data_IF_692149604753
#
_entry.id   IF_692149604753
#
_cell.length_a   1.000
_cell.length_b   1.000
_cell.length_c   1.000
_cell.angle_alpha   90.00
_cell.angle_beta   90.00
_cell.angle_gamma   90.00
#
_symmetry.space_group_name_H-M   'P 1'
#
loop_
_entity.id
_entity.type
_entity.pdbx_description
1 polymer ?
#
# COMPACT_ATOMS: atom_id res chain seq x y z
N UNK A 1 1.10 -24.92 21.64
CA UNK A 1 0.14 -23.90 21.08
C UNK A 1 -0.09 -22.42 22.20
N UNK A 2 0.81 -22.05 21.64
CA UNK A 2 0.65 -20.48 21.92
C UNK A 2 -0.90 -20.13 21.84
N UNK A 3 -1.66 -19.83 22.71
CA UNK A 3 -2.74 -19.54 23.37
C UNK A 3 -2.60 -17.78 23.41
N UNK A 4 -3.05 -17.36 21.78
CA UNK A 4 -3.11 -15.84 21.82
C UNK A 4 -3.60 -15.18 23.45
N UNK A 5 -2.70 -14.90 24.26
CA UNK A 5 -3.28 -14.31 25.36
C UNK A 5 -3.71 -12.74 25.38
N UNK A 6 -4.04 -12.55 23.89
CA UNK A 6 -3.88 -11.03 23.24
C UNK A 6 -4.77 -11.03 22.18
N UNK A 7 -5.56 -11.15 21.22
CA UNK A 7 -6.35 -10.75 19.94
C UNK A 7 -6.09 -9.70 19.30
N UNK A 8 -5.30 -8.65 20.37
CA UNK A 8 -4.72 -7.35 19.65
C UNK A 8 -3.17 -7.32 19.50
N UNK A 9 -2.27 -7.81 20.05
CA UNK A 9 -1.65 -8.36 19.33
C UNK A 9 -0.97 -8.47 18.34
N UNK A 10 -0.98 -6.96 17.75
CA UNK A 10 -0.39 -6.87 15.86
C UNK A 10 0.87 -7.49 15.84
N UNK A 11 1.78 -7.98 16.83
CA UNK A 11 2.93 -8.51 16.14
C UNK A 11 2.96 -9.93 15.89
N UNK A 12 1.55 -10.87 16.57
CA UNK A 12 1.30 -12.21 16.13
C UNK A 12 0.70 -11.82 14.70
N UNK A 13 0.26 -10.74 14.25
CA UNK A 13 -0.86 -10.76 13.28
C UNK A 13 0.06 -9.69 11.85
N UNK A 14 1.14 -9.51 12.20
CA UNK A 14 2.10 -9.35 10.87
C UNK A 14 1.72 -10.15 9.87
N UNK A 15 2.39 -9.61 8.67
CA UNK A 15 2.54 -10.77 7.66
C UNK A 15 4.32 -10.57 7.63
N UNK A 16 5.12 -11.63 7.20
CA UNK A 16 6.59 -11.86 6.97
C UNK A 16 6.85 -11.17 5.77
N UNK A 17 8.11 -11.22 5.31
CA UNK A 17 8.40 -11.04 4.43
C UNK A 17 8.01 -11.50 3.22
N UNK A 18 7.91 -12.89 2.60
CA UNK A 18 7.46 -13.46 1.69
C UNK A 18 5.76 -13.24 1.25
N UNK A 19 4.98 -12.87 2.77
CA UNK A 19 3.83 -12.67 2.54
C UNK A 19 3.39 -11.43 1.77
N UNK A 20 4.43 -10.50 2.51
CA UNK A 20 4.43 -9.06 1.85
C UNK A 20 4.42 -9.26 0.31
N UNK A 21 5.80 -9.57 0.08
CA UNK A 21 5.58 -9.88 -1.25
C UNK A 21 4.67 -10.60 -2.34
N UNK A 22 4.37 -11.95 -1.70
CA UNK A 22 3.23 -12.45 -2.49
C UNK A 22 2.28 -11.43 -2.75
N UNK A 23 1.48 -10.73 -2.04
CA UNK A 23 0.72 -10.04 -1.47
C UNK A 23 0.21 -8.72 -2.28
N UNK A 24 1.82 -8.10 -2.77
CA UNK A 24 1.74 -6.50 -3.85
C UNK A 24 2.42 -7.12 -5.15
N UNK A 25 2.94 -8.66 -5.47
CA UNK A 25 3.48 -8.80 -6.59
C UNK A 25 2.95 -8.95 -7.86
N UNK A 26 1.50 -9.48 -7.45
CA UNK A 26 0.45 -9.56 -8.36
C UNK A 26 0.39 -8.26 -9.20
N UNK A 27 0.56 -7.26 -8.96
CA UNK A 27 -0.10 -6.00 -9.09
C UNK A 27 -1.63 -5.55 -8.48
N UNK A 28 -1.93 -4.41 -9.62
CA UNK A 28 -4.02 -4.66 -9.16
C UNK A 28 -4.00 -3.25 -7.95
N UNK A 29 -4.69 -2.57 -7.16
CA UNK A 29 -4.95 -1.14 -6.82
C UNK A 29 -4.55 -1.12 -5.69
N UNK A 30 -4.09 -0.07 -5.45
CA UNK A 30 -3.92 0.77 -3.93
C UNK A 30 -4.25 1.73 -3.80
N UNK A 31 -4.25 2.47 -1.93
CA UNK A 31 -4.46 3.45 -2.18
C UNK A 31 -3.38 4.36 -1.89
N UNK A 32 -2.96 4.94 -2.99
CA UNK A 32 -1.61 5.81 -2.67
C UNK A 32 -1.80 7.34 -2.14
N UNK A 33 -0.87 7.48 -1.25
CA UNK A 33 -1.44 8.82 0.05
C UNK A 33 -0.31 10.09 -0.20
N UNK A 34 -0.41 10.72 -0.06
CA UNK A 34 0.79 12.41 0.17
C UNK A 34 0.28 13.67 1.23
N UNK A 35 0.84 14.18 1.51
CA UNK A 35 0.47 15.63 2.15
C UNK A 35 0.11 16.62 1.67
N UNK A 36 -1.33 17.26 1.87
CA UNK A 36 -1.40 18.65 1.26
C UNK A 36 -0.33 19.62 1.87
N UNK A 37 -0.60 20.82 1.60
CA UNK A 37 0.41 22.15 1.74
C UNK A 37 0.11 22.13 3.56
N UNK A 38 -0.69 22.20 3.81
CA UNK A 38 -1.53 22.27 5.26
C UNK A 38 -1.62 21.41 5.85
N UNK A 39 -0.54 19.85 5.87
CA UNK A 39 -0.70 18.39 6.68
C UNK A 39 -1.63 17.63 6.36
N UNK A 40 -2.49 17.73 5.51
CA UNK A 40 -3.32 17.13 5.69
C UNK A 40 -2.83 15.38 5.17
N UNK A 41 -3.14 14.44 5.29
CA UNK A 41 -2.76 13.28 4.39
C UNK A 41 -4.13 13.22 3.75
N UNK A 42 -4.00 12.55 2.21
CA UNK A 42 -4.99 12.89 1.80
C UNK A 42 -4.64 11.14 0.51
N UNK A 43 -5.62 10.60 0.17
CA UNK A 43 -5.67 9.29 -0.10
C UNK A 43 -6.58 8.63 -1.62
N UNK A 44 -5.96 8.05 -2.62
CA UNK A 44 -6.66 7.99 -3.75
C UNK A 44 -6.22 6.61 -3.97
N UNK A 45 -7.57 6.03 -4.73
CA UNK A 45 -7.10 4.58 -5.44
C UNK A 45 -6.27 4.87 -6.50
N UNK A 46 -5.42 4.11 -6.93
CA UNK A 46 -4.43 4.10 -8.17
C UNK A 46 -4.02 2.22 -8.74
N UNK A 47 -4.06 2.34 -9.74
CA UNK A 47 -3.36 0.82 -10.61
C UNK A 47 -2.18 1.47 -10.83
N UNK A 48 -1.50 0.07 -9.48
CA UNK A 48 0.08 -0.19 -9.63
C UNK A 48 0.45 -1.21 -10.28
N UNK A 49 1.93 -1.47 -10.86
CA UNK A 49 3.11 -2.04 -10.93
C UNK A 49 3.82 -2.39 -10.08
N UNK A 50 4.29 -3.20 -9.31
CA UNK A 50 5.39 -3.42 -8.35
C UNK A 50 6.54 -4.44 -9.28
N UNK A 51 7.46 -3.65 -8.96
CA UNK A 51 8.71 -4.48 -9.44
C UNK A 51 10.02 -4.17 -8.40
N UNK A 52 10.51 -5.10 -8.05
CA UNK A 52 12.20 -5.05 -7.35
C UNK A 52 11.88 -3.77 -6.08
N UNK A 53 11.54 -4.23 -5.09
CA UNK A 53 10.78 -3.15 -4.15
C UNK A 53 9.85 -1.96 -4.81
N UNK A 54 9.29 -1.59 -5.50
CA UNK A 54 9.18 -0.01 -6.61
C UNK A 54 7.74 -0.46 -7.08
N UNK A 55 7.34 1.13 -6.37
CA UNK A 55 5.44 0.81 -7.05
C UNK A 55 5.57 1.73 -8.08
N UNK A 56 5.29 1.30 -8.78
CA UNK A 56 5.01 2.17 -10.29
C UNK A 56 3.84 2.54 -10.41
N UNK A 57 3.44 3.74 -10.33
CA UNK A 57 1.90 4.41 -10.97
C UNK A 57 1.90 5.47 -11.83
N UNK A 58 0.75 6.10 -12.39
CA UNK A 58 0.43 7.16 -13.36
C UNK A 58 -0.22 7.74 -13.05
N UNK A 59 -0.34 9.13 -13.18
CA UNK A 59 -2.27 9.91 -12.92
C UNK A 59 -1.29 11.63 -13.75
N UNK A 60 -2.22 12.15 -14.21
CA UNK A 60 -2.24 13.53 -15.18
C UNK A 60 -1.23 13.98 -14.48
N UNK A 61 -0.48 14.98 -15.26
CA UNK A 61 0.57 16.27 -14.84
C UNK A 61 -0.46 17.10 -13.73
N UNK A 62 -1.42 18.00 -14.20
CA UNK A 62 -2.08 18.41 -13.59
C UNK A 62 -3.02 17.89 -11.97
N UNK A 63 -2.86 17.12 -11.79
CA UNK A 63 -3.50 16.72 -10.34
C UNK A 63 -2.45 17.14 -9.02
N UNK A 64 -3.62 18.13 -8.36
CA UNK A 64 -2.74 18.31 -7.20
C UNK A 64 -1.95 17.45 -6.59
N UNK A 65 -1.82 16.57 -6.57
CA UNK A 65 -0.98 15.46 -6.05
C UNK A 65 0.64 15.37 -6.55
N UNK A 66 0.51 15.75 -7.90
CA UNK A 66 1.63 15.83 -8.56
C UNK A 66 2.55 17.37 -8.13
N UNK A 67 1.54 18.33 -7.99
CA UNK A 67 2.32 19.66 -7.48
C UNK A 67 2.65 19.45 -5.93
N UNK A 68 1.69 19.01 -5.25
CA UNK A 68 2.31 18.03 -3.54
C UNK A 68 3.39 17.11 -3.49
N UNK A 69 3.44 16.19 -4.58
CA UNK A 69 4.66 15.48 -4.97
C UNK A 69 6.14 16.11 -5.02
N UNK A 70 6.25 17.06 -5.84
CA UNK A 70 6.88 17.75 -5.97
C UNK A 70 7.69 18.80 -5.25
N UNK A 71 6.89 19.27 -3.92
CA UNK A 71 6.86 20.03 -3.06
C UNK A 71 7.36 18.80 -1.50
N UNK A 72 6.31 17.83 -1.39
CA UNK A 72 6.59 17.08 -0.77
C UNK A 72 6.99 15.98 -0.77
N UNK A 73 8.19 14.67 -1.40
CA UNK A 73 8.19 13.58 -2.09
C UNK A 73 7.86 12.58 -1.16
N UNK A 74 7.80 12.59 0.15
CA UNK A 74 7.06 11.48 1.60
C UNK A 74 5.65 10.95 0.55
N UNK A 75 5.18 9.68 0.87
CA UNK A 75 3.87 9.47 0.28
C UNK A 75 3.97 8.33 0.76
N UNK A 76 2.84 7.80 1.04
CA UNK A 76 2.40 6.04 1.82
C UNK A 76 1.44 5.35 0.83
N UNK A 77 1.94 4.04 0.86
CA UNK A 77 1.07 3.25 0.15
C UNK A 77 0.37 2.15 0.89
N UNK A 78 -0.77 1.81 0.60
CA UNK A 78 -1.21 0.77 1.37
C UNK A 78 -2.23 -0.55 0.22
N UNK A 79 -1.79 -1.44 0.48
CA UNK A 79 -2.28 -2.41 -0.63
C UNK A 79 -3.50 -2.97 0.57
N UNK A 80 -4.25 -3.85 -0.11
CA UNK A 80 -5.19 -4.42 0.83
C UNK A 80 -5.88 -5.89 -0.43
N UNK A 81 -5.29 -6.93 0.50
CA UNK A 81 -6.33 -8.19 -0.40
C UNK A 81 -6.41 -9.23 0.31
N UNK A 82 -7.77 -9.64 0.55
CA UNK A 82 -8.36 -10.80 0.94
C UNK A 82 -8.73 -10.27 2.30
N UNK A 83 -8.92 -9.27 2.82
CA UNK A 83 -8.54 -8.99 4.34
C UNK A 83 -7.44 -8.41 5.00
N UNK A 84 -6.14 -9.20 4.32
CA UNK A 84 -5.40 -8.58 4.93
C UNK A 84 -4.42 -7.22 4.20
N UNK A 85 -3.43 -6.55 4.53
CA UNK A 85 -3.11 -5.13 4.49
C UNK A 85 -1.86 -4.73 4.66
N UNK A 86 -0.75 -4.19 3.71
CA UNK A 86 0.13 -3.44 4.39
C UNK A 86 0.60 -2.09 3.46
N UNK A 87 0.73 -1.79 4.84
CA UNK A 87 0.97 -0.09 4.53
C UNK A 87 2.44 0.27 4.33
N UNK A 88 2.66 0.82 3.17
CA UNK A 88 4.54 1.22 2.85
C UNK A 88 4.68 2.35 3.13
N UNK A 89 5.57 2.99 3.44
CA UNK A 89 6.61 4.32 3.86
C UNK A 89 7.12 4.38 2.27
N UNK A 90 7.33 5.73 1.85
CA UNK A 90 8.20 5.98 0.88
C UNK A 90 8.56 7.14 0.57
N UNK A 91 9.25 7.35 -0.81
CA UNK A 91 9.67 8.37 -1.29
C UNK A 91 9.03 8.46 -3.40
N UNK A 92 8.24 9.38 -3.21
CA UNK A 92 8.28 9.37 -5.01
C UNK A 92 8.85 10.30 -5.62
N UNK A 93 9.29 9.67 -6.68
CA UNK A 93 9.93 10.11 -8.42
C UNK A 93 9.18 10.46 -9.04
N UNK A 94 9.14 11.22 -9.61
CA UNK A 94 8.34 11.92 -10.63
C UNK A 94 8.55 12.00 -12.08
N UNK A 95 8.44 11.07 -12.95
CA UNK A 95 9.29 10.81 -14.35
C UNK A 95 7.49 11.57 -15.25
N UNK A 96 8.62 12.32 -16.41
CA UNK A 96 8.07 12.80 -17.32
C UNK A 96 8.48 13.15 -18.66
N UNK A 97 7.61 13.73 -19.49
CA UNK A 97 7.96 13.57 -20.87
C UNK A 97 9.69 14.64 -20.83
N UNK A 98 10.28 15.17 -20.53
CA UNK A 98 11.09 16.09 -20.57
C UNK A 98 12.41 15.34 -19.84
N UNK A 99 12.54 13.87 -18.66
CA UNK A 99 13.30 12.98 -18.38
C UNK A 99 14.07 11.98 -19.21
N UNK A 100 15.60 11.81 -19.41
CA UNK A 100 16.26 11.30 -20.47
C UNK A 100 15.71 9.96 -20.24
N UNK A 101 15.12 9.39 -19.33
CA UNK A 101 14.92 7.66 -19.59
C UNK A 101 12.81 7.48 -19.59
N UNK A 102 12.39 8.83 -20.09
CA UNK A 102 11.12 8.74 -20.12
C UNK A 102 10.77 8.04 -21.04
N UNK A 103 11.26 7.93 -22.68
CA UNK A 103 10.52 7.28 -23.60
C UNK A 103 10.69 5.59 -23.10
N UNK A 104 11.93 4.81 -22.40
CA UNK A 104 12.00 3.43 -21.33
C UNK A 104 11.15 3.01 -20.61
N UNK A 105 10.93 4.09 -19.84
CA UNK A 105 10.55 4.06 -18.61
C UNK A 105 8.41 3.98 -18.77
N UNK A 106 8.13 4.52 -19.43
CA UNK A 106 7.18 4.64 -20.37
C UNK A 106 6.31 3.61 -21.05
N UNK A 107 7.51 3.04 -21.90
CA UNK A 107 7.17 1.82 -22.56
C UNK A 107 6.82 0.52 -21.85
N UNK A 108 7.67 0.29 -20.99
CA UNK A 108 7.73 -1.03 -20.60
C UNK A 108 6.94 -1.12 -19.44
N UNK A 109 6.21 0.44 -18.53
CA UNK A 109 5.24 0.46 -17.45
C UNK A 109 4.12 0.55 -18.02
N UNK A 110 3.27 0.93 -19.04
CA UNK A 110 2.16 1.37 -19.79
C UNK A 110 1.82 -0.09 -20.42
N UNK A 111 3.47 -0.95 -20.68
CA UNK A 111 2.60 -2.54 -21.55
C UNK A 111 2.46 -3.22 -20.15
N UNK A 112 2.96 -3.41 -18.83
CA UNK A 112 2.69 -3.87 -17.56
C UNK A 112 1.41 -4.02 -17.07
N UNK A 113 1.30 -2.34 -17.32
CA UNK A 113 -0.28 -1.55 -16.12
C UNK A 113 -1.53 -2.03 -17.06
N UNK A 114 -1.12 -2.33 -18.13
CA UNK A 114 -2.16 -2.37 -19.36
C UNK A 114 -2.27 -3.83 -19.58
N UNK A 115 -1.72 -4.62 -19.41
CA UNK A 115 -1.66 -5.99 -19.55
C UNK A 115 -0.89 -6.39 -20.70
N UNK A 116 -1.20 -5.62 -21.82
CA UNK A 116 -0.03 -5.99 -22.74
C UNK A 116 1.10 -6.92 -22.87
N UNK A 117 1.55 -6.52 -22.18
CA UNK A 117 2.76 -7.51 -21.75
C UNK A 117 2.53 -8.98 -22.02
N UNK A 118 0.96 -9.46 -21.66
CA UNK A 118 0.36 -10.48 -21.92
C UNK A 118 0.17 -10.82 -22.90
N UNK A 119 -0.86 -10.11 -23.77
CA UNK A 119 -1.53 -10.26 -25.17
C UNK A 119 -1.66 -8.74 -25.45
N UNK A 120 -0.73 -8.59 -26.45
CA UNK A 120 -0.56 -7.29 -27.15
C UNK A 120 -1.93 -7.01 -28.32
N UNK A 121 -2.44 -8.02 -28.96
CA UNK A 121 -3.65 -8.26 -29.09
C UNK A 121 -5.33 -7.79 -28.87
N UNK A 122 -5.18 -7.99 -27.28
CA UNK A 122 -6.17 -7.74 -26.06
C UNK A 122 -6.68 -5.93 -26.54
N UNK A 123 -8.35 -6.29 -27.33
CA UNK A 123 -8.31 -5.20 -27.75
C UNK A 123 -8.89 -3.98 -26.38
N UNK A 124 -9.24 -4.72 -25.07
CA UNK A 124 -9.22 -3.61 -23.54
C UNK A 124 -7.54 -3.17 -23.15
N UNK A 125 -6.84 -4.31 -23.64
CA UNK A 125 -5.68 -3.64 -23.17
C UNK A 125 -5.22 -2.94 -24.32
N UNK A 126 -5.35 -2.81 -25.24
CA UNK A 126 -5.24 -1.86 -26.05
C UNK A 126 -5.96 -0.21 -26.08
N UNK A 127 -6.28 -0.41 -25.96
CA UNK A 127 -7.28 0.96 -25.08
C UNK A 127 -7.25 1.36 -23.89
N UNK A 128 -6.39 1.04 -23.08
CA UNK A 128 -6.17 1.15 -22.14
C UNK A 128 -4.73 2.10 -21.51
N UNK A 129 -3.73 1.50 -23.02
CA UNK A 129 -2.45 1.73 -22.97
C UNK A 129 -2.58 3.34 -24.14
N UNK A 130 -3.74 2.96 -25.00
CA UNK A 130 -3.48 4.92 -25.77
C UNK A 130 -4.08 5.41 -25.09
N UNK A 131 -5.44 5.02 -23.80
CA UNK A 131 -5.36 6.14 -22.19
C UNK A 131 -3.96 6.55 -21.61
N UNK A 132 -3.41 5.58 -21.32
CA UNK A 132 -2.36 5.76 -20.63
C UNK A 132 -1.35 6.43 -21.63
N UNK A 133 -1.00 6.78 -22.83
CA UNK A 133 -0.04 7.33 -23.45
C UNK A 133 -0.29 8.84 -23.92
N UNK A 134 -1.51 9.38 -23.11
CA UNK A 134 -1.37 10.64 -22.77
C UNK A 134 -0.63 11.69 -22.55
N UNK A 135 0.20 12.56 -23.50
CA UNK A 135 0.95 13.14 -23.51
C UNK A 135 1.02 14.17 -22.10
N UNK A 136 0.25 14.41 -21.42
CA UNK A 136 0.05 15.19 -20.02
C UNK A 136 0.31 14.30 -18.81
N UNK A 137 0.23 13.07 -19.17
CA UNK A 137 0.62 11.66 -17.44
C UNK A 137 2.20 12.08 -17.63
N UNK A 138 2.35 11.65 -16.10
CA UNK A 138 3.38 11.36 -15.54
C UNK A 138 3.58 9.95 -14.81
N UNK A 139 4.61 9.71 -14.51
CA UNK A 139 5.03 8.10 -13.90
C UNK A 139 5.06 8.42 -12.68
N UNK A 140 4.59 8.10 -11.58
CA UNK A 140 5.19 7.63 -10.07
C UNK A 140 6.34 6.49 -9.84
N UNK A 141 7.10 6.83 -9.39
CA UNK A 141 8.07 6.28 -8.96
C UNK A 141 8.61 6.25 -7.60
N UNK A 142 8.02 4.75 -6.94
CA UNK A 142 8.03 5.35 -5.00
C UNK A 142 8.25 4.59 -4.76
N UNK A 143 9.43 4.36 -4.16
CA UNK A 143 10.96 3.37 -3.49
C UNK A 143 9.97 3.39 -2.17
N UNK A 144 9.61 1.83 -1.63
CA UNK A 144 8.85 2.31 -0.15
C UNK A 144 9.54 0.98 0.25
N UNK A 145 9.07 1.06 1.85
CA UNK A 145 9.77 -0.22 2.91
C UNK A 145 8.20 -0.25 3.17
N UNK A 146 8.08 -1.34 3.88
CA UNK A 146 7.04 -1.78 4.84
C UNK A 146 6.97 -1.60 6.23
N UNK A 147 5.92 -0.61 6.34
CA UNK A 147 5.57 -0.23 7.67
C UNK A 147 4.83 -0.48 9.38
N UNK A 148 3.32 -1.00 8.63
CA UNK A 148 2.53 -1.92 9.17
C UNK A 148 2.20 -2.86 8.61
N UNK A 149 1.78 -4.17 8.91
CA UNK A 149 1.32 -5.34 7.87
C UNK A 149 -0.05 -5.97 8.91
N UNK A 150 -0.87 -6.34 7.91
CA UNK A 150 -1.87 -7.06 8.74
C UNK A 150 -2.51 -8.51 8.27
N UNK A 151 -2.47 -9.72 8.60
CA UNK A 151 -2.55 -10.77 8.27
C UNK A 151 -4.21 -11.24 9.25
N UNK A 152 -5.21 -11.30 8.00
CA UNK A 152 -6.67 -11.19 8.19
C UNK A 152 -6.66 -12.93 8.74
N UNK A 153 -6.06 -13.59 8.44
CA UNK A 153 -6.45 -15.33 8.37
C UNK A 153 -5.51 -15.93 9.91
N UNK A 154 -4.54 -14.97 10.29
CA UNK A 154 -3.80 -14.60 11.46
C UNK A 154 -4.95 -14.89 12.33
N UNK A 155 -5.75 -13.19 12.40
CA UNK A 155 -6.36 -12.98 12.84
C UNK A 155 -7.64 -13.92 13.36
N UNK A 156 -8.23 -14.08 12.08
CA UNK A 156 -10.17 -14.96 12.13
C UNK A 156 -9.33 -16.17 13.00
N UNK A 157 -7.93 -16.63 12.60
CA UNK A 157 -7.35 -18.13 13.41
C UNK A 157 -7.35 -17.73 14.50
N UNK A 158 -7.04 -17.18 15.01
CA UNK A 158 -6.85 -16.63 16.72
C UNK A 158 -7.90 -15.99 17.73
N UNK A 159 -9.05 -15.69 16.58
CA UNK A 159 -10.17 -15.09 16.93
C UNK A 159 -11.04 -16.72 17.33
N UNK A 160 -11.21 -17.36 16.49
CA UNK A 160 -11.80 -18.93 16.75
C UNK A 160 -10.78 -19.77 17.61
N UNK A 161 -9.92 -19.57 17.52
CA UNK A 161 -9.36 -20.41 18.77
C UNK A 161 -9.88 -19.45 20.62
N UNK A 162 -10.05 -18.12 20.26
CA UNK A 162 -10.37 -17.59 21.55
C UNK A 162 -11.49 -17.93 22.05
N UNK A 163 -12.66 -17.92 20.96
CA UNK A 163 -14.26 -18.27 21.17
C UNK A 163 -14.25 -19.66 21.63
N UNK A 164 -13.50 -20.46 20.74
CA UNK A 164 -13.73 -21.92 21.47
C UNK A 164 -13.03 -22.16 22.89
N UNK A 165 -12.12 -21.66 22.77
CA UNK A 165 -11.50 -21.33 24.42
C UNK A 165 -12.89 -20.63 25.61
N UNK A 166 -13.64 -19.83 24.95
CA UNK A 166 -14.79 -19.43 25.76
C UNK A 166 -14.22 -18.01 26.39
N UNK A 167 -13.44 -17.35 25.50
CA UNK A 167 -13.04 -16.04 25.78
C UNK A 167 -13.80 -15.32 25.02
N UNK A 168 -14.71 -14.13 26.15
CA UNK A 168 -15.51 -13.38 25.52
C UNK A 168 -15.31 -12.13 25.37
N UNK A 169 -16.59 -11.11 24.63
CA UNK A 169 -15.73 -9.71 24.54
C UNK A 169 -15.80 -8.93 26.05
N UNK A 170 -16.16 -9.52 27.16
CA UNK A 170 -16.13 -8.81 28.26
C UNK A 170 -14.65 -8.95 29.42
N UNK A 171 -13.60 -10.40 28.51
CA UNK A 171 -12.18 -10.08 28.96
C UNK A 171 -11.66 -9.57 28.38
N UNK A 172 -11.71 -9.40 27.01
CA UNK A 172 -11.12 -8.30 26.29
C UNK A 172 -10.92 -7.03 26.66
N UNK A 173 -12.53 -6.43 27.34
CA UNK A 173 -12.73 -5.20 28.14
C UNK A 173 -11.89 -4.73 29.20
N UNK A 174 -12.21 -6.12 30.26
CA UNK A 174 -11.78 -5.67 31.19
C UNK A 174 -9.62 -5.20 31.28
N UNK A 175 -9.33 -6.35 30.03
CA UNK A 175 -8.09 -6.30 30.38
C UNK A 175 -7.61 -4.75 29.80
N UNK A 176 -7.87 -3.84 29.24
CA UNK A 176 -8.14 -2.68 28.50
C UNK A 176 -8.43 -1.44 29.76
N UNK A 177 -9.36 -1.78 30.80
CA UNK A 177 -9.25 -0.85 31.71
C UNK A 177 -7.99 -0.58 32.64
N UNK A 178 -7.06 -1.70 32.71
CA UNK A 178 -5.78 -1.60 33.27
C UNK A 178 -5.20 -0.37 32.86
N UNK A 179 -5.45 0.72 31.77
CA UNK A 179 -5.03 1.17 30.75
C UNK A 179 -5.76 2.82 30.60
N UNK A 180 -5.81 3.13 31.77
CA UNK A 180 -6.84 4.39 32.30
C UNK A 180 -6.06 5.45 31.98
N UNK A 181 -4.52 5.97 31.68
CA UNK A 181 -4.15 7.28 31.63
C UNK A 181 -4.10 7.79 29.72
N UNK A 182 -4.46 6.77 29.07
CA UNK A 182 -4.71 7.10 27.62
C UNK A 182 -2.99 7.22 27.26
N UNK A 183 -2.10 6.92 27.90
CA UNK A 183 -0.42 7.12 28.08
C UNK A 183 -0.15 6.17 26.64
N UNK A 184 0.24 6.35 25.99
CA UNK A 184 0.57 5.28 24.61
C UNK A 184 2.22 5.37 25.01
N UNK A 185 2.78 3.98 24.94
CA UNK A 185 3.99 4.17 25.47
C UNK A 185 5.15 5.06 24.42
N UNK A 186 6.26 6.18 24.49
CA UNK A 186 6.76 6.82 23.47
C UNK A 186 7.48 5.91 22.63
N UNK A 187 7.74 4.82 23.11
CA UNK A 187 8.78 3.91 22.75
C UNK A 187 8.08 3.09 20.58
N UNK A 188 6.91 3.40 21.07
CA UNK A 188 5.58 2.87 19.98
C UNK A 188 5.50 4.16 19.03
N UNK A 189 5.72 5.13 19.29
CA UNK A 189 5.86 6.30 18.28
C UNK A 189 6.92 6.94 17.24
N UNK A 190 7.90 5.93 17.66
CA UNK A 190 9.53 6.38 16.83
C UNK A 190 10.08 5.43 16.03
N UNK A 191 8.55 4.71 15.21
CA UNK A 191 9.13 3.78 14.14
C UNK A 191 9.70 4.39 12.55
#
# INVERSE_FOLDING_TARGET
MTVLNDIEDMKAMALDARQVEELVGEGGTCVFMWSTADGHPVGVMMAYVYLDGVFWTTTPAWRKRVAALRARPKSSIVVIKDGSSVTFKGHTIIHGPGDTDWAGVKSWFYAALSGTAGDPADPGARAMRQLLDSPSRVILETRAEPLVTFDWQKFGSALGTAVAAGVGSRDIAERKVGRTDGSVPDADLRG
#
